data_IF_580456438438
#
_entry.id   IF_580456438438
#
_cell.length_a   1.000
_cell.length_b   1.000
_cell.length_c   1.000
_cell.angle_alpha   90.00
_cell.angle_beta   90.00
_cell.angle_gamma   90.00
#
_symmetry.space_group_name_H-M   'P 1'
#
loop_
_entity.id
_entity.type
_entity.pdbx_description
1 polymer ?
#
# COMPACT_ATOMS: atom_id res chain seq x y z
N UNK A 1 25.65 -10.32 -37.61
CA UNK A 1 25.00 -8.84 -37.34
C UNK A 1 23.31 -9.88 -36.95
N UNK A 2 22.87 -10.85 -37.83
CA UNK A 2 21.55 -10.77 -37.50
C UNK A 2 21.14 -11.39 -35.82
N UNK A 3 21.98 -12.12 -35.21
CA UNK A 3 21.74 -12.70 -33.67
C UNK A 3 21.40 -10.55 -32.87
N UNK A 4 21.96 -9.84 -33.28
CA UNK A 4 21.86 -8.69 -32.08
C UNK A 4 20.34 -7.88 -32.61
N UNK A 5 20.59 -8.22 -33.97
CA UNK A 5 18.76 -7.54 -34.32
C UNK A 5 17.76 -8.11 -33.81
N UNK A 6 17.60 -9.85 -33.60
CA UNK A 6 17.04 -10.66 -33.15
C UNK A 6 16.42 -9.69 -32.08
N UNK A 7 17.70 -10.19 -31.31
CA UNK A 7 17.45 -10.02 -29.51
C UNK A 7 16.97 -8.13 -29.56
N UNK A 8 17.51 -7.08 -29.95
CA UNK A 8 16.60 -5.90 -30.24
C UNK A 8 15.32 -5.76 -30.39
N UNK A 9 14.87 -7.00 -31.56
CA UNK A 9 13.42 -6.85 -32.00
C UNK A 9 12.71 -7.31 -30.57
N UNK A 10 13.28 -8.26 -29.86
CA UNK A 10 12.57 -9.10 -28.53
C UNK A 10 12.63 -8.35 -27.71
N UNK A 11 13.59 -7.19 -26.95
CA UNK A 11 13.14 -6.72 -26.20
C UNK A 11 12.47 -5.66 -26.32
N UNK A 12 12.45 -4.69 -27.37
CA UNK A 12 11.31 -3.79 -27.97
C UNK A 12 9.44 -4.83 -27.85
N UNK A 13 10.02 -6.06 -27.91
CA UNK A 13 8.79 -6.18 -28.11
C UNK A 13 8.29 -6.41 -26.54
N UNK A 14 8.92 -6.99 -25.93
CA UNK A 14 9.13 -6.49 -24.51
C UNK A 14 8.47 -5.86 -23.52
N UNK A 15 9.08 -4.41 -23.85
CA UNK A 15 8.76 -3.67 -23.35
C UNK A 15 7.46 -2.71 -23.82
N UNK A 16 7.21 -3.07 -25.05
CA UNK A 16 5.83 -2.99 -25.45
C UNK A 16 5.20 -3.49 -24.93
N UNK A 17 5.04 -4.71 -24.45
CA UNK A 17 4.13 -5.93 -23.40
C UNK A 17 3.79 -5.32 -21.99
N UNK A 18 5.41 -4.77 -21.46
CA UNK A 18 5.17 -4.41 -19.93
C UNK A 18 4.44 -3.30 -20.15
N UNK A 19 4.70 -2.05 -20.94
CA UNK A 19 4.16 -1.18 -21.26
C UNK A 19 2.31 -1.17 -21.32
N UNK A 20 1.65 -1.99 -22.27
CA UNK A 20 0.38 -2.10 -21.94
C UNK A 20 -0.23 -3.04 -20.33
N UNK A 21 0.63 -4.02 -20.19
CA UNK A 21 0.25 -4.67 -18.76
C UNK A 21 0.21 -3.71 -17.48
N UNK A 22 1.44 -2.48 -17.79
CA UNK A 22 1.18 -1.56 -16.31
C UNK A 22 -0.15 -0.19 -17.11
N UNK A 23 0.22 0.24 -17.94
CA UNK A 23 -1.35 0.94 -18.73
C UNK A 23 -2.27 0.15 -18.15
N UNK A 24 -3.03 -1.11 -18.25
CA UNK A 24 -3.85 -1.73 -18.00
C UNK A 24 -4.05 -1.98 -16.35
N UNK A 25 -3.50 -1.90 -15.84
CA UNK A 25 -2.98 -2.33 -14.33
C UNK A 25 -3.21 -1.12 -13.58
N UNK A 26 -2.49 0.39 -13.87
CA UNK A 26 -3.00 1.58 -13.86
C UNK A 26 -4.84 2.32 -13.82
N UNK A 27 -5.22 1.60 -15.18
CA UNK A 27 -6.68 1.64 -15.63
C UNK A 27 -7.04 1.40 -14.32
N UNK A 28 -6.88 -0.09 -14.14
CA UNK A 28 -7.89 -0.75 -13.45
C UNK A 28 -8.15 0.14 -11.86
N UNK A 29 -6.68 0.53 -11.44
CA UNK A 29 -6.47 0.88 -10.26
C UNK A 29 -7.54 2.40 -9.97
N UNK A 30 -7.28 3.20 -11.44
CA UNK A 30 -7.82 4.37 -11.55
C UNK A 30 -9.76 3.81 -11.24
N UNK A 31 -10.36 2.99 -12.09
CA UNK A 31 -11.61 2.58 -12.06
C UNK A 31 -12.11 2.12 -10.44
N UNK A 32 -11.14 1.23 -9.94
CA UNK A 32 -11.69 1.17 -8.92
C UNK A 32 -11.43 2.30 -7.70
N UNK A 33 -10.40 3.17 -7.62
CA UNK A 33 -10.47 4.28 -7.04
C UNK A 33 -12.01 5.53 -7.15
N UNK A 34 -12.22 4.96 -8.20
CA UNK A 34 -13.41 6.42 -9.04
C UNK A 34 -14.71 5.70 -8.24
N UNK A 35 -14.83 4.12 -8.46
CA UNK A 35 -15.80 3.41 -7.80
C UNK A 35 -15.87 3.50 -6.08
N UNK A 36 -14.89 3.26 -5.39
CA UNK A 36 -14.92 4.00 -3.92
C UNK A 36 -15.31 4.97 -3.86
N UNK A 37 -15.29 6.12 -4.78
CA UNK A 37 -15.25 7.62 -4.69
C UNK A 37 -16.61 7.61 -5.09
N UNK A 38 -17.16 7.25 -5.66
CA UNK A 38 -18.63 7.29 -5.85
C UNK A 38 -19.79 6.52 -5.19
N UNK A 39 -19.45 5.23 -4.39
CA UNK A 39 -19.93 5.05 -3.18
C UNK A 39 -19.66 5.90 -1.70
N UNK A 40 -18.95 6.95 -1.81
CA UNK A 40 -18.71 7.59 -0.91
C UNK A 40 -19.57 9.09 -0.45
N UNK A 41 -20.63 8.86 -1.58
CA UNK A 41 -21.25 9.87 -1.80
C UNK A 41 -22.87 9.80 -0.78
N UNK A 42 -22.70 10.43 0.23
CA UNK A 42 -23.95 10.20 1.16
C UNK A 42 -25.13 10.83 0.57
N UNK A 43 -26.60 10.57 0.53
CA UNK A 43 -27.92 11.05 0.47
C UNK A 43 -27.92 12.51 1.48
N UNK A 44 -28.59 13.53 1.17
CA UNK A 44 -28.60 13.91 2.17
C UNK A 44 -29.50 13.89 3.24
N UNK A 45 -28.55 13.51 4.59
CA UNK A 45 -29.24 13.17 5.73
C UNK A 45 -28.82 14.01 6.95
N UNK A 46 -29.40 14.48 7.54
CA UNK A 46 -29.40 15.91 8.70
C UNK A 46 -28.16 15.43 9.37
N UNK A 47 -27.56 16.50 10.02
CA UNK A 47 -26.55 16.07 10.91
C UNK A 47 -26.58 15.29 12.39
N UNK A 48 -26.06 14.20 11.61
CA UNK A 48 -25.98 13.23 12.67
C UNK A 48 -24.78 13.38 13.65
N UNK A 49 -24.12 13.73 14.79
CA UNK A 49 -23.14 13.66 14.96
C UNK A 49 -22.02 12.58 14.28
N UNK A 50 -21.23 12.51 13.93
CA UNK A 50 -19.97 11.71 13.07
C UNK A 50 -20.19 10.61 14.20
N UNK A 51 -20.12 9.48 14.46
CA UNK A 51 -19.43 8.13 15.41
C UNK A 51 -18.09 8.68 15.00
N UNK A 52 -17.91 8.98 16.18
CA UNK A 52 -16.21 9.19 16.37
C UNK A 52 -15.79 8.28 16.24
N UNK A 53 -14.38 7.80 14.87
CA UNK A 53 -13.82 6.83 14.72
C UNK A 53 -13.70 5.91 15.84
N UNK A 54 -14.68 4.86 16.21
CA UNK A 54 -14.28 3.73 16.92
C UNK A 54 -12.42 3.42 16.78
N UNK A 55 -11.59 4.67 17.69
CA UNK A 55 -10.22 4.54 17.60
C UNK A 55 -10.03 3.09 18.66
N UNK A 56 -10.31 1.49 17.20
CA UNK A 56 -9.59 0.49 18.02
C UNK A 56 -8.60 1.14 18.68
N UNK A 57 -8.29 0.72 20.04
CA UNK A 57 -7.06 1.36 21.02
C UNK A 57 -6.02 0.34 20.29
N UNK A 58 -5.57 0.67 19.45
CA UNK A 58 -4.32 0.05 18.72
C UNK A 58 -3.37 -0.34 19.33
N UNK A 59 -2.84 -1.41 20.04
CA UNK A 59 -2.16 -1.83 21.23
C UNK A 59 -0.64 -1.02 20.35
N UNK A 60 0.08 -0.41 20.96
CA UNK A 60 1.76 -0.18 20.79
C UNK A 60 2.33 -1.08 20.22
N UNK A 61 2.87 -0.80 19.03
CA UNK A 61 3.41 -2.22 18.19
C UNK A 61 4.52 -2.96 19.28
N UNK A 62 4.89 -3.92 18.60
CA UNK A 62 5.63 -4.76 20.08
C UNK A 62 7.29 -4.48 19.51
N UNK A 63 7.91 -4.90 20.49
CA UNK A 63 9.35 -4.53 19.79
C UNK A 63 9.83 -6.22 19.24
N UNK A 64 10.27 -5.92 18.05
CA UNK A 64 10.41 -6.90 17.23
C UNK A 64 12.28 -7.24 17.63
N UNK A 65 12.61 -8.94 18.07
CA UNK A 65 14.01 -9.02 17.80
C UNK A 65 14.78 -9.66 17.01
N UNK A 66 13.83 -9.43 15.63
CA UNK A 66 14.63 -9.67 14.09
C UNK A 66 14.34 -11.44 14.25
N UNK A 67 13.60 -11.96 15.33
CA UNK A 67 13.41 -13.63 14.61
C UNK A 67 12.64 -14.23 13.33
N UNK A 68 13.26 -14.00 12.47
CA UNK A 68 12.33 -14.98 11.05
C UNK A 68 11.29 -15.93 11.31
N UNK A 69 10.50 -15.97 10.92
CA UNK A 69 9.62 -16.83 10.04
C UNK A 69 7.81 -16.12 10.86
N UNK A 70 7.10 -16.63 11.52
CA UNK A 70 5.56 -16.28 12.24
C UNK A 70 5.93 -14.87 12.71
N UNK A 71 6.70 -14.74 13.54
CA UNK A 71 7.32 -13.21 14.33
C UNK A 71 7.38 -12.28 13.39
N UNK A 72 8.06 -12.47 12.08
CA UNK A 72 8.45 -11.46 11.45
C UNK A 72 7.06 -10.99 10.32
N UNK A 73 6.26 -11.71 10.16
CA UNK A 73 4.61 -12.11 9.88
C UNK A 73 3.94 -10.99 10.79
N UNK A 74 3.77 -11.30 11.82
CA UNK A 74 2.90 -10.56 13.07
C UNK A 74 3.50 -9.34 13.44
N UNK A 75 4.40 -8.57 12.96
CA UNK A 75 5.53 -7.59 13.31
C UNK A 75 5.16 -6.66 11.94
N UNK A 76 5.25 -6.95 10.73
CA UNK A 76 4.76 -6.04 9.32
C UNK A 76 3.24 -6.09 9.38
N UNK A 77 2.80 -6.86 10.22
CA UNK A 77 0.87 -6.59 10.03
C UNK A 77 0.50 -5.39 10.93
N UNK A 78 1.15 -5.77 12.35
CA UNK A 78 0.70 -4.95 13.36
C UNK A 78 1.39 -3.56 13.15
N UNK A 79 2.56 -3.09 12.34
CA UNK A 79 3.02 -1.87 11.29
C UNK A 79 2.11 -1.75 10.39
N UNK A 80 1.86 -2.50 10.28
CA UNK A 80 0.93 -2.21 8.02
C UNK A 80 -0.13 -1.49 8.97
N UNK A 81 -0.80 -2.08 10.14
CA UNK A 81 -2.24 -1.82 10.35
C UNK A 81 -1.75 -0.58 11.33
N UNK A 82 -0.94 -0.33 11.64
CA UNK A 82 -0.89 1.27 12.26
C UNK A 82 -0.79 2.76 11.44
N UNK A 83 -0.12 1.79 10.29
CA UNK A 83 -0.08 3.17 9.61
C UNK A 83 -1.12 3.80 8.73
N UNK A 84 -2.00 2.27 8.45
CA UNK A 84 -3.63 2.05 8.05
C UNK A 84 -4.33 2.59 8.79
N UNK A 85 -3.95 2.92 9.88
CA UNK A 85 -5.05 3.93 10.95
C UNK A 85 -4.52 5.18 10.99
N UNK A 86 -3.67 5.34 10.77
CA UNK A 86 -3.10 6.76 10.80
C UNK A 86 -2.60 7.70 9.38
N UNK A 87 -3.17 7.15 8.20
CA UNK A 87 -2.35 7.54 7.13
C UNK A 87 -1.99 8.94 7.25
N UNK A 88 -2.41 9.65 7.58
CA UNK A 88 -2.03 11.16 7.83
C UNK A 88 -0.74 11.38 8.46
N UNK A 89 -0.37 10.61 9.35
CA UNK A 89 0.73 10.53 10.40
C UNK A 89 1.53 9.59 9.48
N UNK A 90 1.48 9.13 8.41
CA UNK A 90 2.40 8.19 7.68
C UNK A 90 2.29 8.86 5.95
N UNK A 91 2.30 10.20 5.72
CA UNK A 91 1.93 10.62 4.65
C UNK A 91 3.38 9.67 3.76
N UNK A 92 4.37 9.31 3.90
CA UNK A 92 5.30 9.04 2.81
C UNK A 92 5.60 7.80 3.01
N UNK A 93 6.20 6.44 2.40
CA UNK A 93 7.04 5.36 2.34
C UNK A 93 8.21 4.97 3.62
N UNK A 94 8.82 6.48 3.64
CA UNK A 94 10.04 6.71 4.46
C UNK A 94 9.57 6.97 5.85
N UNK A 95 8.24 7.60 6.10
CA UNK A 95 7.56 7.56 7.37
C UNK A 95 7.19 6.43 8.04
N UNK A 96 6.65 5.44 7.12
CA UNK A 96 6.46 4.29 7.71
C UNK A 96 7.50 3.15 7.91
N UNK A 97 9.01 3.50 7.23
CA UNK A 97 9.89 2.36 8.08
C UNK A 97 10.52 3.41 8.87
N UNK A 98 10.58 4.60 8.98
CA UNK A 98 11.55 5.03 10.19
C UNK A 98 10.62 4.75 11.50
N UNK A 99 9.23 4.61 10.93
CA UNK A 99 8.53 4.31 12.64
C UNK A 99 8.82 2.75 12.89
N UNK A 100 8.84 1.82 11.83
CA UNK A 100 8.82 0.23 12.07
C UNK A 100 10.78 -0.20 12.92
N UNK A 101 11.53 1.03 12.53
CA UNK A 101 12.38 0.90 13.01
C UNK A 101 12.95 1.72 14.49
N UNK A 102 11.81 2.01 14.86
CA UNK A 102 11.65 2.70 16.43
C UNK A 102 11.30 1.17 16.89
N UNK A 103 10.85 0.13 16.27
CA UNK A 103 10.65 -1.15 17.39
C UNK A 103 11.16 -2.15 16.88
N UNK A 104 12.27 -1.59 16.06
CA UNK A 104 13.49 -3.19 15.80
C UNK A 104 14.70 -3.06 17.18
N UNK A 105 15.25 -4.07 17.59
CA UNK A 105 16.21 -4.00 19.10
C UNK A 105 17.73 -3.70 17.42
N UNK A 106 18.43 -2.76 18.65
CA UNK A 106 19.57 -2.53 18.22
C UNK A 106 20.32 -4.31 17.96
#
# INVERSE_FOLDING_TARGET
>A
MDALNTRLDEVMRMVTKERIQHLATEETLRQTQAHLDTQQHPAPAQPNPAPAPNLIKLAKPQLFDGTRGAAAKVFVAQISLHAITYPERFPTNASKVAFATLFMRD
#
